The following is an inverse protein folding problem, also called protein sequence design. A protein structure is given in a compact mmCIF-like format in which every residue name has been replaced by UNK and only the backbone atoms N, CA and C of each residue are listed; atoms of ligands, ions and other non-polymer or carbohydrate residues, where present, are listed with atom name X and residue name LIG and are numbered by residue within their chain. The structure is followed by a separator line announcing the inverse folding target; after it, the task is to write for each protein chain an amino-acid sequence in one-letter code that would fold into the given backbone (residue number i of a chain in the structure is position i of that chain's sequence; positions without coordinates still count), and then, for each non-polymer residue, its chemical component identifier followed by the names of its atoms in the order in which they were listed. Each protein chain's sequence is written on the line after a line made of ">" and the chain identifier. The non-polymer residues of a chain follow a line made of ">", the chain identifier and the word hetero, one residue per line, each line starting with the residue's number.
data_IF_238856918483
#
_entry.id   IF_238856918483
#
_cell.length_a   1.000
_cell.length_b   1.000
_cell.length_c   1.000
_cell.angle_alpha   90.00
_cell.angle_beta   90.00
_cell.angle_gamma   90.00
#
_symmetry.space_group_name_H-M   'P 1'
#
loop_
_entity.id
_entity.type
_entity.pdbx_description
1 polymer ?
#
# COMPACT_ATOMS: atom_id res chain seq x y z
N UNK A 1 0.53 17.69 -17.28
CA UNK A 1 -0.25 17.35 -16.79
C UNK A 1 -0.18 16.35 -15.28
N UNK A 2 0.82 16.61 -14.70
CA UNK A 2 1.74 15.65 -13.75
C UNK A 2 1.65 16.29 -11.94
N UNK A 3 1.98 17.38 -11.76
CA UNK A 3 1.76 17.97 -10.41
C UNK A 3 0.81 17.56 -9.72
N UNK A 4 -0.44 17.28 -9.90
CA UNK A 4 -1.69 16.77 -9.55
C UNK A 4 -1.71 15.41 -8.77
N UNK A 5 -1.20 14.25 -9.16
CA UNK A 5 -1.03 13.60 -8.83
C UNK A 5 -0.05 12.99 -7.91
N UNK A 6 1.69 13.80 -8.09
CA UNK A 6 2.34 13.77 -7.01
C UNK A 6 2.02 14.38 -5.66
N UNK A 7 1.48 15.00 -5.45
CA UNK A 7 0.84 16.19 -4.52
C UNK A 7 -0.27 14.93 -3.46
N UNK A 8 -0.95 14.63 -4.17
CA UNK A 8 -2.15 13.20 -3.37
C UNK A 8 -0.65 12.30 -2.98
N UNK A 9 0.27 11.65 -3.92
CA UNK A 9 0.90 10.14 -3.25
C UNK A 9 1.70 11.08 -2.24
N UNK A 10 1.89 11.91 -2.09
CA UNK A 10 3.02 12.41 -1.11
C UNK A 10 1.83 13.04 0.44
N UNK A 11 1.03 13.46 0.13
CA UNK A 11 -0.55 13.87 1.35
C UNK A 11 -0.96 12.34 1.93
N UNK A 12 -0.96 11.56 1.01
CA UNK A 12 -1.34 10.18 1.18
C UNK A 12 -0.29 9.23 2.14
N UNK A 13 1.36 9.37 1.87
CA UNK A 13 2.02 8.68 2.64
C UNK A 13 1.96 9.42 4.19
N UNK A 14 2.18 10.71 4.08
CA UNK A 14 2.06 11.67 5.64
C UNK A 14 0.60 11.24 6.76
N UNK A 15 -0.37 11.28 5.56
CA UNK A 15 -1.41 10.37 6.18
C UNK A 15 -1.51 9.67 6.90
N UNK A 16 -1.14 8.14 6.20
CA UNK A 16 -0.62 7.03 7.00
C UNK A 16 0.34 6.56 7.86
N UNK A 17 1.14 7.48 7.48
CA UNK A 17 2.40 7.57 8.81
C UNK A 17 2.04 8.25 9.83
N UNK A 18 1.50 9.56 9.93
CA UNK A 18 1.08 10.09 11.34
C UNK A 18 0.27 9.37 12.42
N UNK A 19 -0.72 8.42 10.82
CA UNK A 19 -1.99 7.43 11.61
C UNK A 19 -1.22 6.44 12.24
N UNK A 20 0.07 5.76 11.99
CA UNK A 20 0.03 4.52 12.26
C UNK A 20 1.56 4.35 12.75
N UNK A 21 2.53 5.61 12.36
CA UNK A 21 4.05 6.09 12.82
C UNK A 21 4.60 4.88 12.56
N UNK A 22 4.66 4.13 11.58
CA UNK A 22 5.24 2.88 10.59
C UNK A 22 5.55 3.20 9.39
N UNK A 23 6.41 2.62 9.07
CA UNK A 23 7.24 3.00 7.51
C UNK A 23 6.29 1.34 6.40
N UNK A 24 6.36 0.74 7.59
CA UNK A 24 5.83 -0.70 6.57
C UNK A 24 4.50 -1.94 7.40
N UNK A 25 3.79 -2.15 6.54
CA UNK A 25 2.68 -2.82 7.41
C UNK A 25 2.63 -4.34 7.22
N UNK A 26 2.28 -4.98 7.80
CA UNK A 26 1.94 -6.13 7.89
C UNK A 26 0.78 -6.88 7.02
N UNK A 27 0.41 -8.17 6.07
CA UNK A 27 -0.43 -8.39 5.30
C UNK A 27 -2.04 -8.21 6.08
N UNK A 28 -2.09 -7.86 7.32
CA UNK A 28 -3.28 -7.80 8.19
C UNK A 28 -3.71 -6.25 7.74
N UNK A 29 -2.71 -5.33 8.43
CA UNK A 29 -2.76 -3.92 8.28
C UNK A 29 -2.96 -3.45 7.04
N UNK A 30 -2.24 -3.97 5.56
CA UNK A 30 -2.49 -3.61 4.52
C UNK A 30 -4.37 -3.66 3.78
N UNK A 31 -4.26 -5.67 4.22
CA UNK A 31 -5.56 -5.46 3.94
C UNK A 31 -6.62 -4.51 4.37
N UNK A 32 -6.80 -4.10 5.59
CA UNK A 32 -7.30 -3.38 6.67
C UNK A 32 -7.36 -1.87 5.69
N UNK A 33 -6.23 -1.62 5.54
CA UNK A 33 -5.95 -0.37 4.95
C UNK A 33 -6.67 -0.22 3.72
N UNK A 34 -6.70 -0.79 3.13
CA UNK A 34 -6.88 -1.03 1.05
C UNK A 34 -8.60 -1.66 1.48
N UNK A 35 -9.13 -1.57 2.63
CA UNK A 35 -10.41 -2.07 2.29
C UNK A 35 -10.84 -3.13 1.68
N UNK A 36 -9.81 -4.31 1.58
CA UNK A 36 -10.30 -5.82 0.75
C UNK A 36 -9.79 -7.32 1.51
N UNK A 37 -10.16 -7.96 1.13
CA UNK A 37 -9.68 -8.98 2.13
C UNK A 37 -8.63 -9.69 1.26
N UNK A 38 -7.98 -10.47 2.89
CA UNK A 38 -6.84 -10.81 2.84
C UNK A 38 -6.38 -11.79 1.41
N UNK A 39 -7.25 -12.44 1.32
CA UNK A 39 -7.32 -13.27 -0.05
C UNK A 39 -7.05 -12.65 -1.25
N UNK A 40 -7.85 -11.69 -1.36
CA UNK A 40 -7.68 -10.39 -2.38
C UNK A 40 -6.37 -10.10 -2.43
N UNK A 41 -6.10 -9.52 -1.56
CA UNK A 41 -4.77 -8.98 -1.14
C UNK A 41 -3.54 -9.79 -1.42
N UNK A 42 -3.79 -11.30 -0.98
CA UNK A 42 -2.99 -12.42 -1.53
C UNK A 42 -2.83 -12.71 -3.06
N UNK A 43 -4.02 -12.62 -3.08
CA UNK A 43 -3.62 -12.49 -4.98
C UNK A 43 -3.17 -11.55 -5.90
N UNK A 44 -3.77 -10.08 -5.37
CA UNK A 44 -2.79 -8.67 -6.01
C UNK A 44 -1.49 -9.05 -5.54
N UNK A 45 -1.15 -9.63 -4.72
CA UNK A 45 0.61 -9.96 -4.82
C UNK A 45 0.79 -10.62 -5.24
N UNK A 46 0.53 -11.70 -5.28
CA UNK A 46 0.71 -12.72 -6.41
C UNK A 46 0.78 -12.75 -7.32
N UNK A 47 -0.45 -12.07 -8.28
CA UNK A 47 -0.15 -11.01 -9.55
C UNK A 47 0.84 -9.95 -9.80
N UNK A 48 1.73 -9.78 -8.80
CA UNK A 48 2.79 -8.37 -8.92
C UNK A 48 1.54 -6.84 -9.23
N UNK A 49 0.70 -6.90 -8.81
CA UNK A 49 -0.50 -5.68 -8.47
C UNK A 49 0.16 -4.78 -7.36
N UNK A 50 0.44 -5.38 -6.07
CA UNK A 50 1.09 -4.95 -5.05
C UNK A 50 2.39 -5.48 -4.61
N UNK A 51 3.46 -4.61 -4.52
CA UNK A 51 4.69 -5.20 -4.69
C UNK A 51 4.65 -5.54 -2.72
N UNK A 52 5.38 -6.44 -2.53
CA UNK A 52 5.34 -7.04 -1.04
C UNK A 52 7.31 -6.91 -0.69
N UNK A 53 7.67 -6.76 0.54
CA UNK A 53 8.87 -6.81 0.84
C UNK A 53 8.88 -8.32 1.69
N UNK A 54 9.52 -9.75 1.32
CA UNK A 54 9.55 -10.65 2.15
C UNK A 54 10.82 -10.56 3.39
N UNK A 55 10.52 -10.04 4.37
CA UNK A 55 11.38 -9.90 5.70
C UNK A 55 11.56 -11.14 6.30
N UNK A 56 12.21 -12.04 6.20
CA UNK A 56 12.54 -13.49 6.62
C UNK A 56 11.13 -14.42 6.56
N UNK A 57 10.66 -14.79 7.87
CA UNK A 57 8.99 -15.10 7.53
C UNK A 57 8.02 -14.39 7.35
N UNK A 58 8.17 -13.18 7.38
CA UNK A 58 6.87 -12.15 7.63
C UNK A 58 7.11 -11.57 5.64
N UNK A 59 5.61 -11.24 5.14
CA UNK A 59 5.44 -10.56 4.18
C UNK A 59 5.10 -9.29 4.70
N UNK A 60 5.38 -7.94 4.44
CA UNK A 60 5.47 -6.56 4.45
C UNK A 60 5.51 -5.68 3.27
N UNK A 61 4.21 -4.58 3.60
CA UNK A 61 3.91 -3.50 2.61
C UNK A 61 4.56 -2.35 3.09
N UNK A 62 5.00 -1.80 2.06
CA UNK A 62 5.69 -0.19 2.25
C UNK A 62 4.89 0.88 2.42
N UNK A 63 4.74 1.61 3.22
CA UNK A 63 3.93 2.90 2.96
C UNK A 63 3.81 3.44 2.18
N UNK A 64 4.72 3.77 1.06
CA UNK A 64 4.62 4.66 0.03
C UNK A 64 3.77 3.38 -1.18
N UNK A 65 4.21 2.24 -1.06
CA UNK A 65 3.28 0.87 -2.42
C UNK A 65 1.87 1.42 -1.91
N UNK A 66 1.83 1.36 -0.29
CA UNK A 66 -0.22 1.61 -0.12
C UNK A 66 -0.43 2.56 -0.56
N UNK A 67 0.58 4.18 -0.51
CA UNK A 67 0.16 5.34 -0.68
C UNK A 67 -0.25 5.54 -2.62
N UNK A 68 0.78 4.59 -3.29
CA UNK A 68 0.41 4.88 -4.58
C UNK A 68 -1.35 4.14 -4.94
N UNK A 69 -1.13 2.90 -4.61
CA UNK A 69 -2.46 1.94 -4.69
C UNK A 69 -3.64 3.58 -4.13
N UNK A 70 -4.15 3.73 -3.06
CA UNK A 70 -4.75 4.23 -2.47
C UNK A 70 -4.96 5.84 -3.45
N UNK A 71 -3.44 6.57 -3.98
CA UNK A 71 -3.58 7.86 -4.26
C UNK A 71 -4.54 7.60 -5.69
N UNK A 72 -4.08 6.31 -6.54
CA UNK A 72 -5.03 5.83 -8.13
C UNK A 72 -3.52 6.07 -8.42
N UNK A 73 -2.75 6.34 -8.53
CA UNK A 73 -1.41 6.07 -9.18
C UNK A 73 -1.12 4.51 -9.60
N UNK A 74 -1.59 3.49 -9.08
CA UNK A 74 -1.19 2.14 -9.66
C UNK A 74 -2.94 1.70 -8.99
N UNK A 75 -3.41 1.47 -10.54
CA UNK A 75 -4.72 0.88 -10.58
C UNK A 75 -4.84 -0.84 -10.39
N UNK A 76 -5.58 -0.98 -9.35
CA UNK A 76 -6.02 -2.47 -9.01
C UNK A 76 -6.95 -3.34 -9.92
N UNK A 77 -7.10 -2.33 -10.91
CA UNK A 77 -7.93 -3.27 -12.12
C UNK A 77 -6.97 -4.12 -12.82
#
# INVERSE_FOLDING_TARGET
>A
MNRTVKDKHVGMRDFLFNKYKKMTFSRKECAEILGVSLQTLDRLTKNKKIESMGVSRYVLFSIEEIAKIISGVKSLK
#
